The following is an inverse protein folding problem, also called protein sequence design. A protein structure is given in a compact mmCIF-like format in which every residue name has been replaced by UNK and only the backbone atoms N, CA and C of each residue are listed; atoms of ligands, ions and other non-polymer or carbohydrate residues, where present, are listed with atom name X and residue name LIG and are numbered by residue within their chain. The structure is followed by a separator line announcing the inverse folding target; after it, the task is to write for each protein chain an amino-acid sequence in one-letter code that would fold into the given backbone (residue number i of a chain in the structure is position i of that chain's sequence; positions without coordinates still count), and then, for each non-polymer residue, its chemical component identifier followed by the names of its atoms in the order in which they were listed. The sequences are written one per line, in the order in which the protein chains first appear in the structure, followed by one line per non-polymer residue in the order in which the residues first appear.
data_IF_816793154252
#
_entry.id   IF_816793154252
#
_cell.length_a   1.000
_cell.length_b   1.000
_cell.length_c   1.000
_cell.angle_alpha   90.00
_cell.angle_beta   90.00
_cell.angle_gamma   90.00
#
_symmetry.space_group_name_H-M   'P 1'
#
loop_
_entity.id
_entity.type
_entity.pdbx_description
1 polymer ?
#
# COMPACT_ATOMS: atom_id res chain seq x y z
N UNK A 1 -32.32 22.88 -25.19
CA UNK A 1 -32.44 23.35 -23.88
C UNK A 1 -33.47 23.11 -23.31
N UNK A 2 -33.05 22.03 -22.15
CA UNK A 2 -32.32 22.48 -21.18
C UNK A 2 -33.20 23.10 -19.79
N UNK A 3 -33.86 22.65 -18.46
CA UNK A 3 -33.87 22.93 -17.66
C UNK A 3 -34.29 22.05 -16.34
N UNK A 4 -33.80 21.24 -15.68
CA UNK A 4 -33.20 21.73 -14.23
C UNK A 4 -33.63 21.26 -13.45
N UNK A 5 -34.58 20.06 -12.99
CA UNK A 5 -35.04 20.38 -11.57
C UNK A 5 -34.10 19.40 -10.46
N UNK A 6 -33.25 20.89 -10.03
CA UNK A 6 -32.76 20.70 -8.43
C UNK A 6 -33.33 19.85 -7.60
N UNK A 7 -33.37 19.21 -7.38
CA UNK A 7 -34.30 18.27 -6.06
C UNK A 7 -32.94 18.40 -5.33
N UNK A 8 -32.80 20.22 -4.62
CA UNK A 8 -32.41 19.70 -2.90
C UNK A 8 -32.63 18.87 -2.15
N UNK A 9 -31.72 18.13 -2.36
CA UNK A 9 -31.49 17.36 -0.36
C UNK A 9 -30.21 17.35 0.21
N UNK A 10 -30.25 18.17 1.17
CA UNK A 10 -28.75 17.90 1.66
C UNK A 10 -28.89 16.38 2.10
N UNK A 11 -28.16 15.97 1.49
CA UNK A 11 -27.69 14.44 1.80
C UNK A 11 -27.03 14.58 3.04
N UNK A 12 -27.28 14.00 4.28
CA UNK A 12 -26.87 14.29 5.73
C UNK A 12 -25.36 13.47 5.29
N UNK A 13 -24.00 14.34 5.53
CA UNK A 13 -23.32 13.70 5.48
C UNK A 13 -23.07 12.40 7.07
N UNK A 14 -23.41 11.44 6.55
CA UNK A 14 -23.20 10.58 7.97
C UNK A 14 -21.68 10.11 7.52
N UNK A 15 -20.90 10.55 8.44
CA UNK A 15 -19.54 10.26 8.67
C UNK A 15 -19.29 8.98 9.25
N UNK A 16 -19.88 8.27 8.28
CA UNK A 16 -18.73 6.93 7.92
C UNK A 16 -17.71 7.16 8.72
N UNK A 17 -17.06 6.93 9.65
CA UNK A 17 -16.11 6.40 10.28
C UNK A 17 -15.96 5.55 10.20
N UNK A 18 -16.16 4.31 8.51
CA UNK A 18 -15.41 3.26 8.27
C UNK A 18 -14.25 3.37 8.19
N UNK A 19 -13.97 2.52 9.39
CA UNK A 19 -12.27 1.82 9.40
C UNK A 19 -12.28 1.24 7.92
N UNK A 20 -11.01 1.93 7.04
CA UNK A 20 -11.02 1.43 5.52
C UNK A 20 -11.55 0.09 5.95
N UNK A 21 -11.96 -0.39 5.01
CA UNK A 21 -12.03 -1.99 4.90
C UNK A 21 -10.73 -2.68 4.12
N UNK A 22 -9.79 -3.42 3.93
CA UNK A 22 -9.17 -3.91 3.53
C UNK A 22 -8.93 -3.94 2.04
N UNK A 23 -9.22 -3.31 1.15
CA UNK A 23 -9.60 -3.17 -0.09
C UNK A 23 -8.67 -4.30 -1.19
N UNK A 24 -7.50 -4.53 -0.42
CA UNK A 24 -6.72 -5.33 -1.44
C UNK A 24 -6.81 -7.19 -0.94
N UNK A 25 -7.97 -7.86 -2.04
CA UNK A 25 -8.03 -9.19 -2.33
C UNK A 25 -6.77 -9.48 -1.74
N UNK A 26 -6.19 -10.14 -0.84
CA UNK A 26 -4.61 -9.25 -0.09
C UNK A 26 -4.34 -11.10 -0.71
N UNK A 27 -3.56 -11.70 -1.61
CA UNK A 27 -2.44 -12.40 -1.83
C UNK A 27 -1.78 -12.39 -0.63
N UNK A 28 -2.37 -14.20 0.07
CA UNK A 28 -2.63 -14.35 1.52
C UNK A 28 -0.70 -14.29 1.80
N UNK A 29 -0.37 -13.90 1.66
CA UNK A 29 1.05 -12.84 1.81
C UNK A 29 1.19 -13.03 3.27
N UNK A 30 2.17 -13.84 3.89
CA UNK A 30 2.42 -12.90 5.22
C UNK A 30 2.93 -12.10 5.57
N UNK A 31 2.77 -11.40 6.46
CA UNK A 31 3.28 -9.80 6.52
C UNK A 31 4.89 -9.73 6.69
N UNK A 32 4.98 -10.53 7.92
CA UNK A 32 6.62 -11.14 7.41
C UNK A 32 7.27 -10.74 6.08
N UNK A 33 6.68 -11.73 5.15
CA UNK A 33 7.33 -11.75 3.77
C UNK A 33 7.19 -10.37 3.37
N UNK A 34 6.17 -9.69 3.22
CA UNK A 34 6.39 -8.61 3.05
C UNK A 34 7.75 -7.47 3.69
N UNK A 35 7.63 -7.37 4.89
CA UNK A 35 9.14 -6.97 6.04
C UNK A 35 10.23 -7.19 5.01
N UNK A 36 10.55 -8.96 4.94
CA UNK A 36 11.34 -9.16 4.20
C UNK A 36 11.89 -8.49 1.94
N UNK A 37 10.71 -8.50 1.73
CA UNK A 37 10.52 -8.24 0.28
C UNK A 37 11.09 -6.57 0.54
N UNK A 38 10.81 -5.89 1.30
CA UNK A 38 10.65 -4.54 1.67
C UNK A 38 12.22 -3.83 1.97
N UNK A 39 12.89 -5.16 3.03
CA UNK A 39 13.96 -4.49 3.77
C UNK A 39 13.39 -4.32 4.87
N UNK A 40 12.45 -3.95 5.51
CA UNK A 40 11.98 -3.10 6.64
C UNK A 40 12.12 -4.68 7.84
N UNK A 41 12.93 -3.92 8.96
CA UNK A 41 13.08 -4.33 10.75
C UNK A 41 11.42 -4.94 10.80
N UNK A 42 11.60 -5.96 11.28
CA UNK A 42 10.04 -6.71 11.60
C UNK A 42 10.29 -6.21 13.07
N UNK A 43 9.45 -5.23 13.72
CA UNK A 43 9.75 -5.23 14.90
C UNK A 43 10.31 -3.70 15.26
N UNK A 44 10.80 -2.84 14.28
CA UNK A 44 11.13 -0.98 14.30
C UNK A 44 9.73 -0.61 13.77
N UNK A 45 9.33 0.18 14.42
CA UNK A 45 8.41 1.24 14.44
C UNK A 45 8.56 2.33 12.97
N UNK A 46 8.31 1.60 11.49
CA UNK A 46 8.56 2.50 10.38
C UNK A 46 7.38 3.48 10.10
N UNK A 47 7.78 4.28 9.39
CA UNK A 47 6.51 5.60 8.70
C UNK A 47 6.05 5.22 7.61
N UNK A 48 4.90 5.28 7.09
CA UNK A 48 4.20 5.08 5.69
C UNK A 48 5.73 5.81 4.37
N UNK A 49 6.66 6.66 5.07
CA UNK A 49 7.36 7.27 4.51
C UNK A 49 8.41 6.29 3.89
N UNK A 50 8.76 5.55 4.95
CA UNK A 50 10.08 4.33 4.68
C UNK A 50 9.35 3.27 4.33
N UNK A 51 8.24 2.83 4.06
CA UNK A 51 7.68 2.04 3.09
C UNK A 51 7.62 1.93 1.28
N UNK A 52 7.71 3.44 1.74
CA UNK A 52 7.36 4.04 0.07
C UNK A 52 9.34 4.14 -0.28
N UNK A 53 9.73 4.58 0.83
CA UNK A 53 11.66 4.27 0.45
C UNK A 53 11.91 3.52 0.19
N UNK A 54 11.49 2.14 0.88
CA UNK A 54 11.91 1.13 0.90
C UNK A 54 11.10 0.50 -0.80
N UNK A 55 10.18 0.49 -0.93
CA UNK A 55 9.48 -0.04 -2.15
C UNK A 55 10.90 0.53 -3.07
N UNK A 56 11.09 2.21 -3.43
CA UNK A 56 11.19 2.61 -4.54
C UNK A 56 12.96 2.12 -4.38
N UNK A 57 13.98 2.07 -3.32
CA UNK A 57 14.79 1.36 -3.31
C UNK A 57 15.22 -0.63 -3.93
N UNK A 58 14.25 -0.89 -3.85
CA UNK A 58 13.82 -2.20 -4.54
C UNK A 58 13.81 -2.03 -6.17
N UNK A 59 13.19 -0.84 -6.46
CA UNK A 59 12.98 -0.37 -7.73
C UNK A 59 14.19 -0.44 -8.62
N UNK A 60 15.09 0.95 -7.64
CA UNK A 60 16.54 0.78 -8.16
C UNK A 60 17.05 -0.41 -8.69
N UNK A 61 17.53 -1.15 -7.45
CA UNK A 61 18.32 -2.29 -7.61
C UNK A 61 17.71 -3.27 -8.21
N UNK A 62 16.19 -3.66 -8.88
CA UNK A 62 16.05 -4.36 -9.83
C UNK A 62 16.35 -3.75 -11.33
N UNK A 63 16.46 -2.34 -11.75
CA UNK A 63 16.80 -1.81 -12.44
C UNK A 63 18.23 -2.06 -12.34
N UNK A 64 19.13 -1.80 -11.66
CA UNK A 64 20.81 -1.73 -11.77
C UNK A 64 21.14 -3.70 -12.55
N UNK A 65 20.15 -4.35 -11.60
CA UNK A 65 20.36 -5.49 -11.53
C UNK A 65 20.09 -6.05 -13.17
N UNK A 66 18.80 -5.52 -13.99
CA UNK A 66 18.66 -5.72 -14.91
C UNK A 66 19.67 -4.92 -16.23
N UNK A 67 20.04 -3.92 -16.16
CA UNK A 67 21.37 -3.43 -16.57
C UNK A 67 22.56 -3.93 -16.18
N UNK A 68 22.88 -4.79 -15.63
CA UNK A 68 23.90 -5.45 -15.45
C UNK A 68 23.60 -6.97 -15.90
N UNK A 69 22.31 -7.39 -16.78
CA UNK A 69 22.20 -8.59 -16.77
C UNK A 69 21.57 -9.58 -16.11
N UNK A 70 21.65 -9.41 -14.87
CA UNK A 70 21.02 -9.94 -13.48
C UNK A 70 19.69 -9.96 -13.34
N UNK A 71 19.40 -11.24 -13.58
CA UNK A 71 18.15 -11.50 -13.10
C UNK A 71 17.56 -11.13 -12.02
N UNK A 72 16.81 -10.45 -11.84
CA UNK A 72 15.66 -9.93 -9.88
C UNK A 72 15.49 -11.04 -9.35
N UNK A 73 15.73 -10.78 -8.09
CA UNK A 73 15.29 -12.40 -7.17
C UNK A 73 13.69 -12.11 -6.81
N UNK A 74 13.46 -11.03 -7.47
CA UNK A 74 11.60 -10.98 -7.23
C UNK A 74 10.70 -10.32 -8.18
N UNK A 75 9.60 -10.68 -8.48
CA UNK A 75 9.10 -9.89 -9.68
C UNK A 75 8.32 -8.86 -9.51
N UNK A 76 8.38 -7.59 -10.26
CA UNK A 76 7.64 -6.40 -9.67
C UNK A 76 6.24 -6.39 -8.84
N UNK A 77 5.60 -7.44 -8.91
CA UNK A 77 4.42 -7.51 -8.84
C UNK A 77 4.69 -7.66 -7.19
N UNK A 78 5.48 -8.44 -6.90
CA UNK A 78 5.77 -8.42 -5.59
C UNK A 78 6.24 -7.73 -4.51
N UNK A 79 6.88 -7.10 -5.30
CA UNK A 79 6.80 -5.34 -4.37
C UNK A 79 5.89 -4.57 -4.31
N UNK A 80 5.31 -4.51 -5.25
CA UNK A 80 3.60 -3.81 -5.21
C UNK A 80 2.85 -4.47 -4.40
N UNK A 81 2.75 -5.84 -4.61
CA UNK A 81 2.16 -6.19 -3.55
C UNK A 81 2.26 -5.68 -2.30
N UNK A 82 3.46 -5.93 -1.69
CA UNK A 82 4.45 -5.72 -0.73
C UNK A 82 3.98 -4.40 0.11
N UNK A 83 4.18 -3.07 -1.01
CA UNK A 83 3.43 -2.03 -0.28
C UNK A 83 2.71 -1.77 -0.18
N UNK A 84 1.63 -2.43 -1.04
CA UNK A 84 0.49 -2.30 -0.42
C UNK A 84 -0.39 -2.71 1.09
N UNK A 85 0.48 -4.05 1.42
CA UNK A 85 0.00 -4.08 1.92
C UNK A 85 0.54 -3.93 3.64
N UNK A 86 2.10 -3.41 3.44
CA UNK A 86 2.84 -2.41 4.49
C UNK A 86 1.86 -1.44 5.06
N UNK A 87 1.24 -0.67 3.58
CA UNK A 87 0.64 0.55 3.52
C UNK A 87 -1.02 0.53 4.48
N UNK A 88 -1.16 -0.67 4.09
CA UNK A 88 -2.45 -1.28 4.20
C UNK A 88 -2.43 -1.36 6.01
N UNK A 89 -1.47 -1.76 6.29
CA UNK A 89 -1.22 -2.44 7.07
C UNK A 89 -1.02 -1.58 8.58
N UNK A 90 -0.45 -0.12 8.24
CA UNK A 90 0.15 1.11 9.11
C UNK A 90 -1.21 1.81 8.94
N UNK A 91 -2.32 2.02 8.02
CA UNK A 91 -3.45 2.98 8.45
C UNK A 91 -4.34 1.64 9.00
N UNK A 92 -4.34 1.00 9.49
CA UNK A 92 -5.11 -0.46 10.30
C UNK A 92 -4.46 -0.08 11.27
N UNK A 93 -3.68 -0.21 11.79
CA UNK A 93 -3.11 -0.10 13.09
C UNK A 93 -3.06 1.86 13.57
N UNK A 94 -3.20 2.48 12.53
CA UNK A 94 -3.22 3.74 12.96
C UNK A 94 -4.56 4.18 13.65
N UNK A 95 -5.91 3.45 13.03
CA UNK A 95 -7.19 3.75 13.60
C UNK A 95 -7.33 2.88 14.60
N UNK A 96 -6.36 1.74 15.35
CA UNK A 96 -6.80 1.11 16.12
C UNK A 96 -6.07 1.92 17.65
N UNK A 97 -5.34 3.11 17.65
CA UNK A 97 -5.02 4.12 18.84
C UNK A 97 -6.55 4.78 18.82
#
# INVERSE_FOLDING_TARGET
MADYIFSKEPVKDERKSSIPQPTAFLDKRPILKCYHLLNLESGSTFTLNDVYKAYYKRLQEMSEQREKGIAPKYELKEYQSAKIVMTDFYKYAAFRN
#
